data_IF_358190110872
#
_entry.id   IF_358190110872
#
_cell.length_a   1.000
_cell.length_b   1.000
_cell.length_c   1.000
_cell.angle_alpha   90.00
_cell.angle_beta   90.00
_cell.angle_gamma   90.00
#
_symmetry.space_group_name_H-M   'P 1'
#
loop_
_entity.id
_entity.type
_entity.pdbx_description
1 polymer ?
#
# COMPACT_ATOMS: atom_id res chain seq x y z
N UNK A 1 4.10 15.08 5.40
CA UNK A 1 4.11 13.62 4.81
C UNK A 1 2.95 12.67 5.67
N UNK A 2 2.33 12.11 4.98
CA UNK A 2 0.99 11.75 4.98
C UNK A 2 0.92 9.89 5.19
N UNK A 3 1.55 8.70 5.73
CA UNK A 3 1.69 7.43 5.18
C UNK A 3 0.69 6.27 5.67
N UNK A 4 -0.43 5.86 5.32
CA UNK A 4 -0.86 4.73 6.20
C UNK A 4 -0.37 3.30 6.21
N UNK A 5 0.77 3.49 6.29
CA UNK A 5 1.76 2.20 6.58
C UNK A 5 2.59 2.42 7.74
N UNK A 6 2.67 3.23 8.05
CA UNK A 6 4.35 3.74 9.26
C UNK A 6 3.38 5.08 10.26
N UNK A 7 3.50 4.94 11.16
CA UNK A 7 3.66 6.51 12.13
C UNK A 7 5.04 6.74 12.23
N UNK A 8 6.13 6.25 11.83
CA UNK A 8 7.78 6.46 12.06
C UNK A 8 8.03 7.39 11.03
N UNK A 9 8.01 8.01 10.43
CA UNK A 9 8.05 8.79 9.34
C UNK A 9 9.91 9.16 9.41
N UNK A 10 10.17 9.04 10.59
CA UNK A 10 12.02 9.72 10.20
C UNK A 10 12.79 8.72 10.35
N UNK A 11 12.08 7.42 10.19
CA UNK A 11 13.34 6.37 10.28
C UNK A 11 12.96 5.88 8.65
N UNK A 12 13.61 5.31 8.16
CA UNK A 12 14.01 4.63 6.52
C UNK A 12 12.81 3.02 7.82
N UNK A 13 12.42 2.72 6.63
CA UNK A 13 11.01 1.29 7.03
C UNK A 13 12.16 -0.14 6.68
N UNK A 14 13.20 0.20 5.80
CA UNK A 14 14.10 -0.99 5.40
C UNK A 14 14.79 -1.25 6.48
N UNK A 15 16.25 -0.44 6.08
CA UNK A 15 17.26 -0.60 7.36
C UNK A 15 17.52 0.20 8.38
N UNK A 16 16.05 0.95 8.90
CA UNK A 16 15.97 1.31 9.98
C UNK A 16 16.81 3.14 10.05
N UNK A 17 17.92 3.30 9.25
CA UNK A 17 18.44 4.56 9.32
C UNK A 17 17.27 5.71 9.02
N UNK A 18 18.14 6.67 9.55
CA UNK A 18 17.58 8.02 9.16
C UNK A 18 16.35 8.22 7.25
N UNK A 19 15.61 8.58 7.59
CA UNK A 19 14.73 8.50 6.52
C UNK A 19 15.12 10.14 5.71
N UNK A 20 15.52 9.72 3.97
CA UNK A 20 15.87 11.06 3.51
C UNK A 20 15.15 11.18 2.56
N UNK A 21 13.92 10.37 2.19
CA UNK A 21 13.01 10.60 1.03
C UNK A 21 11.53 10.29 0.98
N UNK A 22 10.78 10.26 0.67
CA UNK A 22 9.27 9.50 0.42
C UNK A 22 9.21 8.35 -0.61
N UNK A 23 9.17 7.58 -0.58
CA UNK A 23 8.66 6.45 -1.57
C UNK A 23 7.33 6.19 -1.96
N UNK A 24 6.99 6.83 -2.56
CA UNK A 24 5.81 6.12 -3.20
C UNK A 24 5.77 4.72 -3.91
N UNK A 25 5.11 3.89 -3.13
CA UNK A 25 4.36 2.54 -3.86
C UNK A 25 3.87 2.20 -4.55
N UNK A 26 3.44 2.57 -5.24
CA UNK A 26 2.22 2.49 -6.46
C UNK A 26 3.34 3.74 -7.39
N UNK A 27 4.61 3.72 -7.96
CA UNK A 27 5.02 4.92 -8.67
C UNK A 27 4.66 4.58 -10.20
N UNK A 28 5.38 5.88 -10.92
CA UNK A 28 5.20 5.96 -12.42
C UNK A 28 4.31 7.16 -12.30
N UNK A 29 3.92 7.60 -13.78
CA UNK A 29 3.39 9.50 -13.68
C UNK A 29 2.34 9.17 -13.01
N UNK A 30 1.64 8.33 -13.58
CA UNK A 30 -0.24 8.18 -12.77
C UNK A 30 -0.05 7.69 -11.52
N UNK A 31 0.37 6.67 -11.01
CA UNK A 31 0.63 6.22 -9.56
C UNK A 31 0.80 6.97 -8.67
N UNK A 32 2.20 7.30 -8.73
CA UNK A 32 3.06 8.49 -8.20
C UNK A 32 1.35 9.21 -7.75
N UNK A 33 0.83 9.83 -8.34
CA UNK A 33 -0.05 11.55 -7.73
C UNK A 33 -0.90 10.44 -6.85
N UNK A 34 -1.54 9.45 -7.48
CA UNK A 34 -2.14 8.68 -6.40
C UNK A 34 -2.08 8.23 -5.16
N UNK A 35 -0.58 7.58 -5.48
CA UNK A 35 0.14 7.34 -3.58
C UNK A 35 0.09 8.58 -2.83
N UNK A 36 0.41 9.42 -3.65
CA UNK A 36 0.46 10.78 -2.73
C UNK A 36 -0.76 10.69 -2.30
N UNK A 37 -1.90 10.94 -3.15
CA UNK A 37 -3.42 11.41 -2.33
C UNK A 37 -3.84 10.47 -1.33
N UNK A 38 -3.34 8.84 -1.45
CA UNK A 38 -3.58 7.72 -0.93
C UNK A 38 -3.22 7.56 0.58
N UNK A 39 -1.96 8.36 0.22
CA UNK A 39 -0.46 7.53 1.17
C UNK A 39 0.07 6.49 1.35
N UNK A 40 -0.33 6.53 0.05
CA UNK A 40 1.06 4.90 -0.39
C UNK A 40 2.26 5.34 -0.33
N UNK A 41 3.09 5.75 0.84
CA UNK A 41 4.27 6.39 0.98
C UNK A 41 4.83 5.52 2.17
N UNK A 42 6.34 5.36 2.56
CA UNK A 42 6.99 5.51 3.30
C UNK A 42 8.27 5.52 3.16
N UNK A 43 8.35 6.65 4.13
CA UNK A 43 9.85 6.84 4.64
C UNK A 43 11.30 5.90 4.48
N UNK A 44 12.21 6.61 3.64
CA UNK A 44 13.07 5.47 2.88
C UNK A 44 14.70 6.59 2.95
N UNK A 45 15.91 5.63 3.30
CA UNK A 45 17.00 6.40 2.67
C UNK A 45 17.18 6.43 1.48
N UNK A 46 18.16 6.81 1.28
CA UNK A 46 18.62 7.16 -0.46
C UNK A 46 18.97 5.57 -0.89
N UNK A 47 20.23 4.70 -0.32
CA UNK A 47 20.29 4.15 -0.33
C UNK A 47 19.57 2.62 -0.59
N UNK A 48 18.51 2.78 0.19
CA UNK A 48 17.20 1.99 -0.11
C UNK A 48 16.36 2.41 -1.40
N UNK A 49 16.49 3.60 -1.26
CA UNK A 49 15.94 4.52 -2.51
C UNK A 49 16.02 4.16 -3.54
N UNK A 50 16.95 4.45 -4.32
CA UNK A 50 17.60 4.61 -5.40
C UNK A 50 18.79 4.70 -5.59
N UNK A 51 19.60 5.27 -4.89
CA UNK A 51 21.20 5.28 -4.57
C UNK A 51 22.22 3.99 -4.53
N UNK A 52 21.44 3.39 -4.37
CA UNK A 52 22.55 2.18 -3.38
C UNK A 52 22.53 1.18 -4.56
N UNK A 53 23.19 -0.11 -3.73
CA UNK A 53 23.39 -1.15 -4.84
C UNK A 53 21.88 -2.36 -5.63
N UNK A 54 21.93 -2.31 -6.44
CA UNK A 54 20.74 -2.81 -7.69
C UNK A 54 20.25 -4.35 -6.70
N UNK A 55 20.68 -4.76 -5.63
CA UNK A 55 20.44 -5.65 -4.54
C UNK A 55 19.90 -5.18 -3.82
N UNK A 56 20.21 -3.91 -3.48
CA UNK A 56 19.64 -3.29 -2.34
C UNK A 56 18.25 -2.54 -2.33
N UNK A 57 18.15 -1.68 -3.46
CA UNK A 57 17.20 -0.38 -3.72
C UNK A 57 16.12 -1.05 -4.35
N UNK A 58 14.95 -0.02 -4.41
CA UNK A 58 13.94 -0.50 -4.64
C UNK A 58 13.64 0.34 -6.66
N UNK A 59 14.59 1.16 -6.89
CA UNK A 59 14.04 1.36 -7.93
C UNK A 59 15.31 0.87 -8.80
N UNK A 60 15.40 0.46 -9.77
CA UNK A 60 16.05 0.15 -10.63
C UNK A 60 16.62 -1.79 -10.45
N UNK A 61 15.44 -2.04 -9.75
CA UNK A 61 15.33 -3.47 -9.28
C UNK A 61 14.31 -4.20 -9.58
N UNK A 62 13.92 -5.09 -10.68
CA UNK A 62 12.66 -5.27 -11.04
C UNK A 62 11.76 -5.72 -9.59
N UNK A 63 12.16 -6.74 -9.38
CA UNK A 63 11.58 -7.53 -8.07
C UNK A 63 11.04 -6.73 -7.15
N UNK A 64 11.83 -5.54 -6.30
CA UNK A 64 11.57 -5.13 -5.46
C UNK A 64 10.29 -3.81 -6.06
N UNK A 65 10.79 -3.25 -7.32
CA UNK A 65 9.76 -2.44 -7.53
C UNK A 65 8.34 -3.31 -7.59
N UNK A 66 8.03 -4.31 -8.35
CA UNK A 66 7.27 -5.62 -8.07
C UNK A 66 6.35 -5.47 -6.62
N UNK A 67 7.76 -5.91 -5.65
CA UNK A 67 7.30 -5.98 -4.32
C UNK A 67 6.18 -4.52 -3.30
N UNK A 68 6.98 -3.66 -4.18
CA UNK A 68 6.38 -2.04 -3.80
C UNK A 68 5.23 -1.91 -3.94
N UNK A 69 4.50 -2.61 -5.42
CA UNK A 69 3.53 -2.23 -6.14
C UNK A 69 2.49 -3.05 -5.30
N UNK A 70 2.90 -4.49 -4.73
CA UNK A 70 2.15 -5.24 -4.35
C UNK A 70 2.14 -5.08 -2.42
N UNK A 71 2.73 -4.28 -1.81
CA UNK A 71 2.82 -3.84 -0.79
C UNK A 71 1.85 -2.68 -0.59
N UNK A 72 1.49 -1.75 -1.72
CA UNK A 72 1.08 -0.77 -2.02
C UNK A 72 -0.61 -1.06 -1.96
N UNK A 73 -0.64 -2.09 -2.97
CA UNK A 73 -2.00 -2.69 -2.99
C UNK A 73 -2.74 -3.09 -1.91
N UNK A 74 -1.47 -3.77 -1.12
CA UNK A 74 -2.29 -4.57 -0.06
C UNK A 74 -2.79 -3.50 1.15
N UNK A 75 -2.07 -2.28 1.33
CA UNK A 75 -1.93 -1.51 1.77
C UNK A 75 -3.35 -1.21 1.87
N UNK A 76 -3.62 -0.57 0.61
CA UNK A 76 -5.06 0.08 0.29
C UNK A 76 -5.72 -0.31 0.18
N UNK A 77 -5.92 -2.14 -0.04
CA UNK A 77 -7.08 -2.61 0.40
C UNK A 77 -6.87 -2.95 1.62
N UNK A 78 -6.28 -3.52 2.15
CA UNK A 78 -6.79 -3.35 3.78
C UNK A 78 -7.60 -1.77 4.44
N UNK A 79 -7.11 -1.08 3.95
CA UNK A 79 -7.42 0.33 4.33
C UNK A 79 -9.18 0.57 3.98
N UNK A 80 -9.48 -0.02 2.70
CA UNK A 80 -10.62 -0.23 2.23
C UNK A 80 -11.81 -0.89 3.40
N UNK A 81 -10.71 -2.23 3.37
CA UNK A 81 -11.79 -3.05 4.12
C UNK A 81 -11.98 -2.93 5.86
N UNK A 82 -11.01 -1.97 6.25
CA UNK A 82 -10.89 -1.64 7.24
C UNK A 82 -12.49 -0.55 7.39
N UNK A 83 -12.99 0.81 6.32
CA UNK A 83 -13.73 1.28 6.37
C UNK A 83 -15.52 0.58 5.94
N UNK A 84 -15.01 -0.53 5.58
CA UNK A 84 -16.01 -0.97 4.81
C UNK A 84 -16.66 -2.41 6.41
N UNK A 85 -15.70 -2.57 6.81
CA UNK A 85 -16.05 -3.78 8.30
C UNK A 85 -16.79 -3.08 9.13
N UNK A 86 -16.64 -1.27 9.19
CA UNK A 86 -17.41 -0.67 10.11
C UNK A 86 -18.85 -0.41 9.52
N UNK A 87 -19.09 -0.40 8.16
CA UNK A 87 -20.58 -0.38 7.85
C UNK A 87 -21.25 -1.19 7.83
N UNK A 88 -20.43 -2.50 7.80
CA UNK A 88 -20.98 -4.02 7.69
C UNK A 88 -21.67 -4.37 9.14
N UNK A 89 -19.94 -3.73 10.16
CA UNK A 89 -20.30 -4.69 11.65
C UNK A 89 -21.58 -3.97 12.33
N UNK A 90 -22.29 -3.03 11.54
CA UNK A 90 -23.94 -2.73 12.40
C UNK A 90 -24.93 -3.75 12.00
N UNK A 91 -24.43 -4.27 10.54
CA UNK A 91 -25.57 -5.14 9.76
C UNK A 91 -25.68 -6.98 10.70
N UNK A 92 -24.23 -7.09 10.84
CA UNK A 92 -24.49 -8.36 11.27
C UNK A 92 -24.18 -8.60 13.07
N UNK A 93 -25.53 -10.01 12.74
CA UNK A 93 -25.74 -9.98 14.36
C UNK A 93 -25.35 -11.97 14.22
N UNK A 94 -25.05 -12.47 12.98
CA UNK A 94 -24.66 -14.02 13.15
C UNK A 94 -23.59 -14.70 12.34
N UNK A 95 -22.91 -15.25 12.95
CA UNK A 95 -21.77 -15.72 12.43
C UNK A 95 -21.91 -16.40 11.19
N UNK A 96 -22.63 -17.24 10.15
CA UNK A 96 -22.58 -17.43 8.94
C UNK A 96 -22.63 -16.25 8.20
N UNK A 97 -22.85 -14.81 8.37
CA UNK A 97 -23.00 -14.39 7.14
C UNK A 97 -21.40 -13.38 7.23
N UNK A 98 -20.60 -13.55 8.20
CA UNK A 98 -19.25 -13.04 8.62
C UNK A 98 -18.39 -13.22 7.70
N UNK A 99 -18.33 -15.14 6.61
CA UNK A 99 -17.54 -15.27 6.33
C UNK A 99 -17.63 -14.49 4.55
N UNK A 100 -19.33 -14.52 4.46
CA UNK A 100 -19.47 -14.14 3.15
C UNK A 100 -19.13 -12.93 3.04
N UNK A 101 -19.29 -11.88 4.00
CA UNK A 101 -19.07 -10.82 3.87
C UNK A 101 -17.61 -10.02 4.06
N UNK A 102 -16.82 -10.58 4.46
CA UNK A 102 -15.35 -11.41 4.18
C UNK A 102 -15.11 -11.20 2.61
N UNK A 103 -15.58 -12.19 1.93
CA UNK A 103 -15.21 -12.30 0.81
C UNK A 103 -15.71 -11.30 -0.04
N UNK A 104 -16.75 -10.91 0.42
CA UNK A 104 -17.41 -9.86 -0.34
C UNK A 104 -16.48 -8.33 -0.26
N UNK A 105 -15.83 -8.34 1.03
CA UNK A 105 -15.67 -6.78 1.31
C UNK A 105 -13.95 -7.23 0.52
N UNK A 106 -13.25 -8.56 0.55
CA UNK A 106 -12.05 -8.62 -0.26
C UNK A 106 -12.11 -8.45 -1.79
N UNK A 107 -12.99 -8.66 -2.25
CA UNK A 107 -13.57 -8.80 -3.78
C UNK A 107 -13.94 -7.20 -3.83
N UNK A 108 -14.80 -6.50 -3.26
CA UNK A 108 -14.77 -5.14 -3.50
C UNK A 108 -13.45 -4.63 -3.41
N UNK A 109 -12.53 -3.78 -2.34
CA UNK A 109 -11.31 -3.71 -2.54
C UNK A 109 -10.59 -3.91 -3.65
N UNK A 110 -10.23 -5.34 -4.07
CA UNK A 110 -9.43 -5.53 -5.23
C UNK A 110 -10.25 -4.51 -6.48
N UNK A 111 -10.96 -5.23 -7.06
CA UNK A 111 -12.02 -4.14 -7.71
C UNK A 111 -11.99 -2.73 -7.90
N UNK A 112 -12.33 -2.10 -6.55
CA UNK A 112 -12.12 -0.75 -6.68
C UNK A 112 -10.52 -0.60 -6.67
N UNK A 113 -9.74 -1.37 -6.52
CA UNK A 113 -7.83 -0.50 -6.32
C UNK A 113 -7.90 -0.80 -8.11
N UNK A 114 -8.48 -2.16 -8.77
CA UNK A 114 -8.32 -1.66 -10.14
C UNK A 114 -9.15 -0.22 -10.92
N UNK A 115 -10.11 -0.38 -10.41
CA UNK A 115 -11.01 1.21 -10.99
C UNK A 115 -9.93 2.17 -10.44
N UNK A 116 -9.49 2.30 -9.95
CA UNK A 116 -8.77 3.61 -8.92
C UNK A 116 -7.44 4.01 -9.59
N UNK A 117 -6.40 2.54 -9.84
CA UNK A 117 -4.92 2.51 -10.27
C UNK A 117 -4.95 2.05 -11.79
N UNK A 118 -6.30 1.93 -12.22
CA UNK A 118 -5.92 0.97 -13.37
C UNK A 118 -5.73 -0.60 -13.61
N UNK A 119 -5.30 -0.87 -12.51
CA UNK A 119 -5.07 -2.62 -12.52
C UNK A 119 -4.91 -2.88 -11.66
N UNK A 120 -4.63 -4.10 -11.44
CA UNK A 120 -4.18 -5.09 -10.01
C UNK A 120 -2.62 -5.45 -10.20
N UNK A 121 -2.55 -5.19 -8.95
CA UNK A 121 -0.87 -6.19 -9.19
C UNK A 121 -0.93 -7.42 -8.83
N UNK A 122 -2.16 -7.92 -8.35
CA UNK A 122 -1.68 -9.36 -8.05
C UNK A 122 -2.92 -10.26 -9.10
#
# INVERSE_FOLDING_TARGET
MKSILTEYLEICVICGRQSEAEHHLVFGTYGRELSEKDGLKIPICNNCHNMGEVIRKIHGNPMAEKLSKIIGQLAWEKEYALQKADEFGRIINENEKEDSIKKIINTGARESLRKRYGCSFL
#
